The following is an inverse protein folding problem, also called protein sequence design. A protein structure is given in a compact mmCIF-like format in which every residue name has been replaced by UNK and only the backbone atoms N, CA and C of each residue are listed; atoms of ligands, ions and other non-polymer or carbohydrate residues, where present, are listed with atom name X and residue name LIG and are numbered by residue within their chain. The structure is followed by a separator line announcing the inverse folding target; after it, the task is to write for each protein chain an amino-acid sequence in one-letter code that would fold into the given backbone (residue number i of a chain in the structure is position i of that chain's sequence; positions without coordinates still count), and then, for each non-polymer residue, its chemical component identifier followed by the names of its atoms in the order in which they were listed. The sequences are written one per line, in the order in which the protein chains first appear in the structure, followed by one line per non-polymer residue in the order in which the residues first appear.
data_IF_281473553354
#
_entry.id   IF_281473553354
#
_cell.length_a   1.000
_cell.length_b   1.000
_cell.length_c   1.000
_cell.angle_alpha   90.00
_cell.angle_beta   90.00
_cell.angle_gamma   90.00
#
_symmetry.space_group_name_H-M   'P 1'
#
loop_
_entity.id
_entity.type
_entity.pdbx_description
1 polymer ?
#
# COMPACT_ATOMS: atom_id res chain seq x y z
N UNK A 1 14.33 -17.99 5.92
CA UNK A 1 13.76 -16.76 5.74
C UNK A 1 13.10 -16.36 7.09
N UNK A 2 13.19 -15.47 7.84
CA UNK A 2 12.77 -14.76 8.98
C UNK A 2 11.70 -13.91 8.54
N UNK A 3 10.50 -14.22 8.74
CA UNK A 3 8.91 -13.34 8.75
C UNK A 3 9.30 -12.27 9.77
N UNK A 4 8.97 -11.28 9.28
CA UNK A 4 8.70 -9.85 10.22
C UNK A 4 7.57 -9.07 10.18
N UNK A 5 7.12 -8.76 11.61
CA UNK A 5 5.85 -7.89 11.65
C UNK A 5 6.12 -6.61 11.91
N UNK A 6 4.91 -5.81 10.99
CA UNK A 6 4.93 -4.62 10.62
C UNK A 6 3.84 -3.89 11.75
N UNK A 7 4.23 -3.23 12.39
CA UNK A 7 2.96 -2.78 13.09
C UNK A 7 3.17 -0.70 12.66
N UNK A 8 2.29 0.00 12.34
CA UNK A 8 1.39 0.80 11.68
C UNK A 8 0.58 1.55 12.61
N UNK A 9 1.03 2.96 13.28
CA UNK A 9 -0.61 3.75 13.56
C UNK A 9 -0.96 4.43 12.10
N UNK A 10 -2.59 4.05 12.24
CA UNK A 10 -3.26 4.95 11.49
C UNK A 10 -4.56 5.09 12.34
N UNK A 11 -4.75 6.53 11.61
CA UNK A 11 -6.11 7.13 12.24
C UNK A 11 -7.75 5.57 11.67
N UNK A 12 -8.33 6.17 12.91
CA UNK A 12 -9.17 4.59 12.71
C UNK A 12 -10.41 4.67 11.64
N UNK A 13 -10.66 6.10 11.10
CA UNK A 13 -11.16 6.59 9.86
C UNK A 13 -10.42 6.28 8.51
N UNK A 14 -9.49 6.24 8.47
CA UNK A 14 -8.57 6.18 7.38
C UNK A 14 -8.32 4.67 7.30
N UNK A 15 -8.31 3.85 8.55
CA UNK A 15 -8.30 2.62 8.56
C UNK A 15 -9.31 1.62 7.97
N UNK A 16 -10.65 2.08 7.91
CA UNK A 16 -12.25 1.82 8.25
C UNK A 16 -12.22 1.83 6.93
N UNK A 17 -12.05 2.86 6.09
CA UNK A 17 -12.08 3.80 4.20
C UNK A 17 -11.68 2.36 3.73
N UNK A 18 -10.26 2.35 4.25
CA UNK A 18 -9.58 1.44 3.37
C UNK A 18 -9.76 0.19 3.69
N UNK A 19 -9.79 -0.50 4.37
CA UNK A 19 -10.49 -1.64 4.55
C UNK A 19 -12.02 -2.12 3.98
N UNK A 20 -12.39 -1.02 3.79
CA UNK A 20 -14.16 -1.07 2.73
C UNK A 20 -13.10 -1.35 1.77
N UNK A 21 -12.70 -0.73 1.38
CA UNK A 21 -12.09 -0.16 -0.65
C UNK A 21 -11.56 -1.44 -0.90
N UNK A 22 -10.83 -1.72 0.21
CA UNK A 22 -10.04 -3.17 -0.20
C UNK A 22 -10.74 -4.73 -0.13
N UNK A 23 -12.06 -4.54 0.46
CA UNK A 23 -13.27 -5.56 0.71
C UNK A 23 -14.02 -5.73 -0.36
N UNK A 24 -14.02 -4.66 -0.67
CA UNK A 24 -14.73 -4.94 -2.22
C UNK A 24 -13.80 -5.07 -3.00
N UNK A 25 -12.76 -5.21 -3.40
CA UNK A 25 -11.87 -6.07 -4.51
C UNK A 25 -11.70 -6.99 -4.01
N UNK A 26 -11.93 -7.82 -2.46
CA UNK A 26 -11.52 -9.07 -2.59
C UNK A 26 -9.70 -9.31 -1.69
N UNK A 27 -9.49 -8.27 -1.40
CA UNK A 27 -8.44 -7.98 -0.34
C UNK A 27 -8.74 -7.83 0.78
N UNK A 28 -7.68 -8.03 1.64
CA UNK A 28 -7.28 -7.00 3.04
C UNK A 28 -6.51 -6.11 2.57
N UNK A 29 -6.37 -4.98 4.11
CA UNK A 29 -5.35 -3.98 3.82
C UNK A 29 -3.88 -4.86 4.39
N UNK A 30 -3.83 -5.78 4.92
CA UNK A 30 -2.39 -6.47 5.27
C UNK A 30 -1.74 -7.16 3.88
N UNK A 31 -2.81 -7.41 3.24
CA UNK A 31 -2.60 -8.24 1.64
C UNK A 31 -2.17 -7.28 0.70
N UNK A 32 -2.96 -6.28 0.69
CA UNK A 32 -2.83 -4.78 -0.19
C UNK A 32 -0.94 -4.26 0.41
N UNK A 33 -1.13 -3.82 1.88
CA UNK A 33 0.71 -3.39 2.04
C UNK A 33 1.36 -4.61 1.83
N UNK A 34 1.22 -5.81 1.41
CA UNK A 34 1.94 -7.01 1.10
C UNK A 34 2.43 -6.70 0.07
N UNK A 35 1.87 -6.59 -1.26
CA UNK A 35 2.04 -6.15 -2.72
C UNK A 35 2.60 -5.52 -2.67
N UNK A 36 2.02 -4.57 -2.25
CA UNK A 36 2.95 -2.83 -1.60
C UNK A 36 4.78 -3.05 -1.63
N UNK A 37 4.72 -3.64 -0.74
CA UNK A 37 6.17 -3.73 -0.07
C UNK A 37 7.25 -4.93 -1.16
N UNK A 38 6.25 -5.56 -1.53
CA UNK A 38 7.03 -6.65 -2.69
C UNK A 38 7.10 -5.93 -3.92
N UNK A 39 6.62 -5.04 -4.69
CA UNK A 39 6.77 -4.28 -5.59
C UNK A 39 7.61 -3.39 -5.59
N UNK A 40 7.72 -2.59 -4.64
CA UNK A 40 8.66 -1.78 -4.35
C UNK A 40 10.00 -1.74 -3.59
N UNK A 41 10.20 -3.52 -3.42
CA UNK A 41 11.43 -3.81 -3.57
C UNK A 41 11.66 -4.67 -4.89
N UNK A 42 11.02 -5.10 -5.73
CA UNK A 42 11.19 -5.55 -6.62
C UNK A 42 11.49 -4.32 -7.80
N UNK A 43 10.86 -3.35 -8.01
CA UNK A 43 11.12 -2.54 -8.74
C UNK A 43 12.53 -1.38 -8.43
N UNK A 44 12.44 -1.32 -7.26
CA UNK A 44 13.23 -0.68 -6.45
C UNK A 44 12.87 1.43 -6.62
N UNK A 45 11.35 1.42 -6.72
CA UNK A 45 10.69 2.75 -6.84
C UNK A 45 9.74 2.64 -6.56
N UNK A 46 9.35 3.83 -5.99
CA UNK A 46 8.57 4.51 -4.81
C UNK A 46 6.78 3.92 -5.87
N UNK A 47 5.73 4.02 -4.86
CA UNK A 47 4.70 4.15 -5.85
C UNK A 47 4.37 6.00 -6.04
N UNK A 48 5.60 7.04 -5.29
CA UNK A 48 5.47 7.99 -5.35
C UNK A 48 5.89 8.71 -6.43
N UNK A 49 7.33 7.89 -6.84
CA UNK A 49 8.35 8.61 -7.84
C UNK A 49 7.48 9.61 -8.86
N UNK A 50 5.99 8.73 -9.78
CA UNK A 50 5.70 9.55 -10.58
C UNK A 50 4.40 10.19 -10.22
N UNK A 51 4.01 10.59 -8.61
CA UNK A 51 2.92 11.01 -8.02
C UNK A 51 2.45 12.62 -8.91
N UNK A 52 4.04 13.09 -8.56
CA UNK A 52 4.17 14.88 -8.95
C UNK A 52 4.80 15.31 -10.25
N UNK A 53 4.15 13.65 -11.31
CA UNK A 53 5.14 13.94 -12.72
C UNK A 53 3.88 15.12 -13.58
N UNK A 54 4.76 16.11 -13.78
CA UNK A 54 4.13 17.18 -14.53
C UNK A 54 3.24 16.30 -15.62
N UNK A 55 2.12 16.30 -15.57
CA UNK A 55 1.10 16.02 -17.22
C UNK A 55 1.68 17.45 -18.16
N UNK A 56 3.17 17.19 -19.04
CA UNK A 56 3.38 17.81 -19.83
C UNK A 56 3.25 16.47 -20.89
N UNK A 57 2.25 17.21 -22.01
CA UNK A 57 1.75 16.74 -23.58
C UNK A 57 0.86 16.10 -22.99
#
# INVERSE_FOLDING_TARGET
MGEKLIQLRVEDDVKAKADDIFANQGLTTQGAIKVFLTQVANTGESPFDHLFGNKQN
#
